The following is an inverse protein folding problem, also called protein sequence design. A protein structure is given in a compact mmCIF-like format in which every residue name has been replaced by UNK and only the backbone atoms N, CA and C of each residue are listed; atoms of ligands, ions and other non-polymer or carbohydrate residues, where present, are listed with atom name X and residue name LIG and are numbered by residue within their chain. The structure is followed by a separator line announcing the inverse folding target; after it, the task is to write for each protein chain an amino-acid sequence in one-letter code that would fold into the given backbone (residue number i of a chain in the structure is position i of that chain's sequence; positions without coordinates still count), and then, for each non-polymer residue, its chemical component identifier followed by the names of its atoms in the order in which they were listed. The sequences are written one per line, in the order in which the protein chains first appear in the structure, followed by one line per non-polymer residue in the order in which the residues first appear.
data_IF_440358129023
#
_entry.id   IF_440358129023
#
_cell.length_a   1.000
_cell.length_b   1.000
_cell.length_c   1.000
_cell.angle_alpha   90.00
_cell.angle_beta   90.00
_cell.angle_gamma   90.00
#
_symmetry.space_group_name_H-M   'P 1'
#
loop_
_entity.id
_entity.type
_entity.pdbx_description
1 polymer ?
#
# COMPACT_ATOMS: atom_id res chain seq x y z
N UNK A 1 -4.28 35.49 15.98
CA UNK A 1 -3.87 33.95 16.01
C UNK A 1 -5.28 33.41 15.23
N UNK A 2 -4.71 33.32 14.04
CA UNK A 2 -6.21 32.14 13.31
C UNK A 2 -4.88 31.08 13.49
N UNK A 3 -5.86 30.11 14.25
CA UNK A 3 -5.54 29.02 14.25
C UNK A 3 -5.59 28.43 12.52
N UNK A 4 -4.63 28.00 12.41
CA UNK A 4 -4.52 27.34 11.29
C UNK A 4 -5.03 25.91 11.68
N UNK A 5 -6.74 25.28 10.65
CA UNK A 5 -6.84 24.26 10.94
C UNK A 5 -6.23 23.27 10.26
N UNK A 6 -5.24 22.44 10.92
CA UNK A 6 -4.64 21.44 9.92
C UNK A 6 -5.35 20.51 9.44
N UNK A 7 -5.30 20.58 8.27
CA UNK A 7 -6.49 20.10 7.28
C UNK A 7 -5.43 18.11 7.58
N UNK A 8 -6.63 17.25 7.94
CA UNK A 8 -6.08 15.80 7.92
C UNK A 8 -6.03 15.18 6.50
N UNK A 9 -4.81 14.57 6.35
CA UNK A 9 -4.39 13.64 5.22
C UNK A 9 -5.11 12.46 5.11
N UNK A 10 -5.84 11.98 4.00
CA UNK A 10 -6.52 10.89 3.56
C UNK A 10 -5.08 10.14 3.84
N UNK A 11 -5.02 8.75 3.97
CA UNK A 11 -3.93 8.08 4.32
C UNK A 11 -4.58 6.54 3.64
N UNK A 12 -4.21 5.51 2.99
CA UNK A 12 -4.97 4.33 2.25
C UNK A 12 -3.59 3.46 2.23
N UNK A 13 -4.05 2.67 3.17
CA UNK A 13 -3.07 1.38 3.23
C UNK A 13 -3.72 -0.16 2.18
N UNK A 14 -3.04 0.02 1.43
CA UNK A 14 -2.96 -1.53 0.66
C UNK A 14 -2.42 -2.74 1.41
N UNK A 15 -3.43 -3.80 1.62
CA UNK A 15 -2.80 -4.75 2.26
C UNK A 15 -3.24 -6.22 1.33
N UNK A 16 -1.96 -6.25 1.31
CA UNK A 16 -1.37 -7.71 0.58
C UNK A 16 -1.87 -9.28 0.86
N UNK A 17 -1.94 -9.20 1.88
CA UNK A 17 -2.56 -10.79 2.80
C UNK A 17 -3.64 -11.26 2.48
N UNK A 18 -3.85 -12.21 2.09
CA UNK A 18 -4.93 -12.97 2.05
C UNK A 18 -5.28 -13.64 3.74
N UNK A 19 -4.42 -13.50 4.38
CA UNK A 19 -4.40 -14.15 5.58
C UNK A 19 -4.97 -13.17 6.38
N UNK A 20 -6.44 -13.08 6.94
CA UNK A 20 -6.72 -12.78 8.36
C UNK A 20 -6.23 -13.02 9.27
N UNK A 21 -5.65 -11.65 10.10
CA UNK A 21 -4.91 -11.38 11.40
C UNK A 21 -3.31 -11.82 11.32
N UNK A 22 -2.91 -12.26 9.91
CA UNK A 22 -1.52 -12.64 9.67
C UNK A 22 -0.63 -11.44 9.80
N UNK A 23 0.70 -11.64 9.58
CA UNK A 23 1.96 -10.51 10.14
C UNK A 23 1.85 -9.43 9.54
N UNK A 24 1.59 -9.51 7.93
CA UNK A 24 1.75 -8.52 7.43
C UNK A 24 -0.02 -7.44 7.54
N UNK A 25 -0.73 -8.02 8.07
CA UNK A 25 -2.32 -7.16 8.35
C UNK A 25 -1.54 -6.75 9.93
N UNK A 26 -0.85 -7.27 10.86
CA UNK A 26 -0.49 -6.47 12.27
C UNK A 26 0.19 -5.80 11.79
N UNK A 27 1.26 -5.39 10.99
CA UNK A 27 2.54 -4.27 10.91
C UNK A 27 1.71 -3.72 10.25
N UNK A 28 1.01 -3.61 9.60
CA UNK A 28 -0.34 -2.36 8.61
C UNK A 28 -0.83 -1.94 9.68
N UNK A 29 -1.72 -2.95 10.63
CA UNK A 29 -2.39 -2.28 11.69
C UNK A 29 -1.88 -1.25 12.38
N UNK A 30 -0.53 -1.55 13.18
CA UNK A 30 0.25 -0.67 14.21
C UNK A 30 0.91 0.37 13.54
N UNK A 31 1.03 0.42 12.19
CA UNK A 31 1.27 1.38 11.20
C UNK A 31 -0.38 2.58 11.40
N UNK A 32 -1.24 2.28 10.70
CA UNK A 32 -2.60 2.32 10.97
C UNK A 32 -3.49 3.41 12.38
N UNK A 33 -2.71 2.54 13.70
CA UNK A 33 -3.23 3.27 15.00
C UNK A 33 -2.52 4.29 15.07
N UNK A 34 -0.91 4.46 14.82
CA UNK A 34 0.06 5.50 14.57
C UNK A 34 -0.89 6.81 13.29
N UNK A 35 -0.92 6.77 12.68
CA UNK A 35 -1.01 7.19 11.52
C UNK A 35 -2.79 8.11 11.92
N UNK A 36 -3.54 7.09 12.27
CA UNK A 36 -5.24 7.61 12.80
C UNK A 36 -4.71 8.98 14.40
N UNK A 37 -3.93 8.95 14.57
CA UNK A 37 -3.32 10.64 15.55
C UNK A 37 -3.80 11.82 14.91
N UNK A 38 -3.63 11.96 13.13
CA UNK A 38 -3.60 13.12 13.23
C UNK A 38 -3.76 12.63 11.45
N UNK A 39 -4.27 11.46 11.02
CA UNK A 39 -4.93 11.39 9.40
C UNK A 39 -6.28 11.12 9.57
N UNK A 40 -7.03 10.48 8.43
CA UNK A 40 -7.89 9.63 8.12
C UNK A 40 -7.00 8.50 7.69
N UNK A 41 -7.68 7.43 8.47
CA UNK A 41 -7.08 6.01 7.80
C UNK A 41 -7.84 5.14 7.20
N UNK A 42 -7.81 4.62 6.14
CA UNK A 42 -8.66 3.55 5.60
C UNK A 42 -7.53 2.40 4.83
N UNK A 43 -8.34 1.19 5.38
CA UNK A 43 -6.96 0.15 5.10
C UNK A 43 -8.24 -0.60 4.23
N UNK A 44 -7.28 -0.79 3.12
CA UNK A 44 -8.19 -1.88 2.03
C UNK A 44 -7.28 -2.92 1.63
N UNK A 45 -7.90 -4.15 2.43
CA UNK A 45 -7.42 -5.83 2.15
C UNK A 45 -7.67 -6.27 1.19
N UNK A 46 -6.49 -7.18 0.32
CA UNK A 46 -7.06 -8.06 -1.23
C UNK A 46 -8.12 -8.99 -0.93
N UNK A 47 -8.23 -9.28 0.70
CA UNK A 47 -9.09 -10.29 1.20
C UNK A 47 -10.77 -9.96 0.87
N UNK A 48 -10.69 -9.24 1.00
CA UNK A 48 -11.94 -8.37 0.74
C UNK A 48 -12.12 -7.78 -0.95
N UNK A 49 -11.69 -7.85 -1.99
CA UNK A 49 -11.72 -7.55 -2.98
C UNK A 49 -11.69 -8.58 -4.07
N UNK A 50 -12.58 -8.69 -4.63
CA UNK A 50 -12.38 -9.56 -5.75
C UNK A 50 -11.52 -8.79 -7.67
N UNK A 51 -10.44 -8.62 -7.57
CA UNK A 51 -9.37 -7.63 -8.53
C UNK A 51 -8.79 -8.64 -9.75
N UNK A 52 -9.15 -8.67 -10.70
CA UNK A 52 -8.98 -9.49 -11.74
C UNK A 52 -7.25 -9.02 -12.31
N UNK A 53 -6.36 -9.42 -12.98
CA UNK A 53 -5.11 -9.00 -13.15
C UNK A 53 -5.12 -8.24 -14.45
N UNK A 54 -4.10 -7.07 -14.33
CA UNK A 54 -4.43 -6.68 -15.98
C UNK A 54 -4.16 -7.28 -16.95
N UNK A 55 -5.05 -7.27 -18.35
CA UNK A 55 -4.83 -8.36 -19.43
C UNK A 55 -3.49 -7.05 -20.08
N UNK A 56 -3.63 -6.14 -20.23
CA UNK A 56 -2.50 -5.02 -21.22
C UNK A 56 -3.61 -4.89 -22.68
N UNK A 57 -4.83 -5.04 -22.66
CA UNK A 57 -5.66 -4.44 -23.40
C UNK A 57 -5.78 -3.50 -23.73
N UNK A 58 -5.40 -1.98 -23.35
CA UNK A 58 -5.41 -0.62 -23.49
C UNK A 58 -6.59 -0.16 -23.40
N UNK A 59 -8.08 -0.89 -22.99
CA UNK A 59 -8.94 -0.52 -23.46
C UNK A 59 -9.60 0.56 -22.47
N UNK A 60 -8.70 1.53 -21.49
CA UNK A 60 -8.59 2.39 -20.39
C UNK A 60 -7.84 3.55 -20.93
N UNK A 61 -7.63 3.54 -22.01
CA UNK A 61 -7.13 5.10 -22.80
C UNK A 61 -8.00 5.20 -23.95
N UNK A 62 -9.16 4.27 -23.87
CA UNK A 62 -9.85 5.10 -25.22
C UNK A 62 -11.25 5.36 -24.91
N UNK A 63 -11.96 4.57 -23.39
CA UNK A 63 -12.98 4.86 -22.85
C UNK A 63 -13.01 5.71 -21.82
N UNK A 64 -14.74 6.52 -21.90
CA UNK A 64 -14.65 7.50 -21.11
C UNK A 64 -14.07 7.59 -19.48
N UNK A 65 -14.02 8.74 -19.21
CA UNK A 65 -13.29 8.20 -17.78
C UNK A 65 -12.58 7.88 -17.72
N UNK A 66 -11.05 7.06 -18.65
CA UNK A 66 -10.00 6.11 -18.67
C UNK A 66 -10.69 4.69 -17.69
N UNK A 67 -11.57 4.45 -17.33
CA UNK A 67 -12.10 3.35 -16.71
C UNK A 67 -11.63 1.91 -17.22
N UNK A 68 -11.32 0.98 -16.61
CA UNK A 68 -11.35 -0.31 -17.17
C UNK A 68 -12.80 -1.00 -17.51
N UNK A 69 -12.21 -1.82 -18.84
CA UNK A 69 -13.89 -2.52 -18.94
C UNK A 69 -14.22 -3.61 -18.44
N UNK A 70 -13.41 -4.38 -17.38
CA UNK A 70 -13.53 -5.10 -16.15
C UNK A 70 -14.47 -4.72 -15.05
N UNK A 71 -15.29 -5.70 -15.27
CA UNK A 71 -16.33 -5.69 -14.28
C UNK A 71 -16.34 -5.90 -12.71
N UNK A 72 -15.05 -5.82 -11.82
CA UNK A 72 -14.91 -6.24 -10.75
C UNK A 72 -14.65 -4.95 -9.50
N UNK A 73 -13.99 -5.37 -8.69
CA UNK A 73 -14.34 -4.42 -7.16
C UNK A 73 -12.86 -3.41 -7.47
N UNK A 74 -12.23 -3.23 -8.67
CA UNK A 74 -11.12 -2.12 -8.45
C UNK A 74 -11.67 -0.99 -8.86
N UNK A 75 -13.10 -0.87 -9.28
CA UNK A 75 -14.23 0.39 -9.62
C UNK A 75 -13.53 1.19 -7.76
N UNK A 76 -13.99 0.25 -6.86
CA UNK A 76 -14.19 0.68 -5.58
C UNK A 76 -12.72 1.16 -4.90
N UNK A 77 -11.91 0.73 -5.39
CA UNK A 77 -10.49 0.61 -4.58
C UNK A 77 -9.87 2.52 -5.92
N UNK A 78 -10.39 2.38 -6.80
CA UNK A 78 -9.41 3.67 -7.62
C UNK A 78 -10.42 5.00 -6.97
N UNK A 79 -11.53 4.61 -7.07
CA UNK A 79 -12.49 5.37 -5.52
C UNK A 79 -11.72 6.46 -4.36
N UNK A 80 -11.23 5.03 -3.77
CA UNK A 80 -10.39 5.20 -2.66
C UNK A 80 -9.02 5.96 -2.95
N UNK A 81 -8.37 5.24 -3.87
CA UNK A 81 -6.91 5.63 -4.13
C UNK A 81 -7.07 7.66 -4.84
N UNK A 82 -7.86 7.94 -5.43
CA UNK A 82 -8.60 9.05 -6.03
C UNK A 82 -8.62 10.01 -4.86
N UNK A 83 -9.43 9.67 -4.05
CA UNK A 83 -9.20 10.69 -2.71
C UNK A 83 -8.04 10.62 -1.11
N UNK A 84 -7.51 9.80 -1.75
CA UNK A 84 -6.00 9.14 -0.91
C UNK A 84 -4.93 10.67 -0.89
N UNK A 85 -4.46 11.03 0.09
CA UNK A 85 -3.22 11.98 -0.20
C UNK A 85 -1.59 11.19 0.03
N UNK A 86 -1.65 9.93 1.01
CA UNK A 86 -0.69 9.25 1.35
C UNK A 86 -1.51 7.86 1.24
N UNK A 87 -0.54 7.22 0.42
CA UNK A 87 -0.80 5.67 0.01
C UNK A 87 0.26 5.19 0.84
N UNK A 88 -0.05 3.72 1.24
CA UNK A 88 0.73 2.96 1.81
C UNK A 88 0.98 1.24 1.62
N UNK A 89 1.87 0.73 0.97
CA UNK A 89 1.73 -0.97 0.48
C UNK A 89 1.79 -1.48 1.20
N UNK A 90 1.28 -2.37 2.30
CA UNK A 90 1.95 -3.27 3.25
C UNK A 90 1.52 -4.64 2.22
N UNK A 91 2.85 -5.47 2.28
CA UNK A 91 3.22 -6.64 1.29
C UNK A 91 3.65 -8.02 2.03
N UNK A 92 3.29 -9.06 2.24
CA UNK A 92 3.98 -10.23 2.38
C UNK A 92 5.23 -10.41 1.51
N UNK A 93 6.33 -10.87 1.48
CA UNK A 93 7.29 -11.27 0.34
C UNK A 93 6.72 -12.82 -0.47
N UNK A 94 6.09 -12.92 -1.48
CA UNK A 94 6.40 -14.01 -2.00
C UNK A 94 7.85 -14.21 -3.36
N UNK A 95 8.18 -14.98 -3.01
CA UNK A 95 9.70 -15.20 -4.40
C UNK A 95 10.24 -13.97 -4.84
N UNK A 96 10.45 -13.05 -3.69
CA UNK A 96 10.93 -11.94 -3.40
C UNK A 96 10.37 -11.00 -4.81
N UNK A 97 8.84 -10.54 -4.36
CA UNK A 97 7.92 -10.17 -5.01
C UNK A 97 7.03 -9.87 -3.75
N UNK A 98 6.03 -8.80 -4.24
CA UNK A 98 4.93 -7.97 -3.61
C UNK A 98 3.96 -9.63 -4.12
N UNK A 99 2.74 -9.91 -3.31
CA UNK A 99 1.50 -10.89 -3.27
C UNK A 99 1.14 -10.40 -5.12
N UNK A 100 0.68 -11.47 -5.46
CA UNK A 100 -0.20 -11.65 -6.79
C UNK A 100 -1.43 -11.15 -6.64
N UNK A 101 -2.30 -10.97 -5.50
CA UNK A 101 -3.24 -10.38 -5.44
C UNK A 101 -3.18 -9.03 -5.32
N UNK A 102 -2.27 -8.16 -4.86
CA UNK A 102 -1.66 -7.20 -4.52
C UNK A 102 -1.36 -6.67 -6.18
N UNK A 103 -0.57 -6.90 -6.53
CA UNK A 103 0.48 -7.00 -7.53
C UNK A 103 -0.93 -6.66 -9.26
N UNK A 104 -1.67 -7.66 -8.93
CA UNK A 104 -3.12 -7.22 -9.94
C UNK A 104 -4.04 -5.65 -9.66
N UNK A 105 -3.35 -5.41 -8.41
CA UNK A 105 -4.13 -4.06 -8.12
C UNK A 105 -3.16 -3.20 -8.41
N UNK A 106 -1.84 -3.26 -8.24
CA UNK A 106 -1.07 -2.26 -8.60
C UNK A 106 -0.38 -2.24 -10.12
N UNK A 107 -0.59 -3.62 -11.18
CA UNK A 107 -0.74 -3.39 -12.74
C UNK A 107 -1.93 -2.67 -12.88
N UNK A 108 -3.07 -2.17 -12.21
CA UNK A 108 -4.02 -1.55 -13.05
C UNK A 108 -4.18 -0.40 -12.97
N UNK A 109 -3.04 0.09 -12.20
CA UNK A 109 -2.78 1.67 -11.89
C UNK A 109 -1.94 1.97 -13.12
N UNK A 110 -1.93 1.18 -14.24
CA UNK A 110 -1.51 1.76 -15.46
C UNK A 110 -2.48 2.67 -16.08
N UNK A 111 -3.59 3.03 -16.07
CA UNK A 111 -4.41 3.69 -16.37
C UNK A 111 -4.29 5.10 -16.22
N UNK A 112 -4.40 6.11 -17.56
CA UNK A 112 -4.54 6.75 -17.32
C UNK A 112 -5.71 8.13 -16.43
N UNK A 113 -6.68 7.31 -15.55
CA UNK A 113 -7.15 7.50 -14.41
C UNK A 113 -6.06 8.25 -13.41
N UNK A 114 -5.35 7.59 -13.39
CA UNK A 114 -4.17 7.78 -11.89
C UNK A 114 -4.43 9.48 -12.20
N UNK A 115 -4.06 10.21 -13.49
CA UNK A 115 -3.52 11.44 -13.74
C UNK A 115 -5.05 12.26 -12.69
N UNK A 116 -5.99 11.62 -11.80
CA UNK A 116 -6.93 12.29 -11.50
C UNK A 116 -6.81 11.99 -9.40
N UNK A 117 -5.35 11.10 -9.36
CA UNK A 117 -5.25 10.88 -7.83
C UNK A 117 -4.73 12.13 -7.52
N UNK A 118 -4.72 12.44 -5.64
CA UNK A 118 -4.39 12.98 -5.08
C UNK A 118 -2.84 12.58 -4.12
N UNK A 119 -2.58 11.53 -4.50
CA UNK A 119 -1.93 10.73 -3.97
C UNK A 119 -0.13 11.51 -4.17
N UNK A 120 0.65 11.75 -3.00
CA UNK A 120 1.95 12.66 -3.24
C UNK A 120 2.72 11.67 -2.49
N UNK A 121 2.56 10.93 -1.66
CA UNK A 121 3.29 9.97 -0.59
C UNK A 121 3.41 9.01 -0.84
N UNK A 122 4.13 8.12 -0.19
CA UNK A 122 4.52 6.41 -0.59
C UNK A 122 5.03 5.71 0.54
N UNK A 123 4.76 4.69 1.07
CA UNK A 123 5.14 4.12 2.37
C UNK A 123 5.25 2.81 1.89
N UNK A 124 6.11 1.58 2.40
CA UNK A 124 5.85 0.86 2.23
C UNK A 124 6.39 -0.06 3.25
N UNK A 125 5.68 -1.40 3.28
CA UNK A 125 5.68 -2.15 4.95
C UNK A 125 5.93 -3.57 4.72
N UNK A 126 6.77 -4.34 4.51
CA UNK A 126 7.27 -5.57 4.06
C UNK A 126 7.25 -6.65 5.02
N UNK A 127 6.97 -7.67 4.71
CA UNK A 127 7.22 -8.99 5.77
C UNK A 127 7.62 -10.03 4.65
N UNK A 128 8.69 -10.97 5.54
CA UNK A 128 9.30 -12.18 4.76
C UNK A 128 9.89 -13.06 5.95
N UNK A 129 9.50 -13.90 5.69
CA UNK A 129 9.70 -15.54 6.40
C UNK A 129 11.33 -15.65 6.29
N UNK A 130 12.19 -15.30 5.28
CA UNK A 130 13.50 -15.28 5.21
C UNK A 130 14.00 -14.72 5.94
N UNK A 131 15.21 -14.91 6.80
CA UNK A 131 16.57 -13.65 6.85
C UNK A 131 17.46 -13.76 5.59
N UNK A 132 17.30 -13.62 4.40
CA UNK A 132 17.90 -13.58 3.14
C UNK A 132 18.72 -11.80 3.61
N UNK A 133 19.64 -11.48 3.46
CA UNK A 133 19.91 -10.25 3.45
C UNK A 133 19.40 -9.34 2.15
N UNK A 134 19.19 -10.21 1.38
CA UNK A 134 18.99 -9.27 -0.03
C UNK A 134 17.46 -9.43 -0.61
N UNK A 135 16.47 -9.99 0.68
CA UNK A 135 14.98 -10.56 0.59
C UNK A 135 14.48 -9.41 -0.10
N UNK A 136 14.16 -8.12 -0.10
CA UNK A 136 13.67 -6.79 -0.31
C UNK A 136 13.82 -6.28 -1.04
N UNK A 137 15.53 -6.70 -1.76
CA UNK A 137 15.85 -5.37 -2.69
C UNK A 137 14.96 -5.52 -4.16
N UNK A 138 14.70 -6.42 -4.69
CA UNK A 138 13.93 -6.14 -5.61
C UNK A 138 12.33 -5.50 -5.60
N UNK A 139 11.96 -5.54 -4.43
CA UNK A 139 10.67 -4.23 -4.01
C UNK A 139 11.21 -2.68 -3.81
N UNK A 140 12.45 -3.29 -3.52
CA UNK A 140 12.31 -1.58 -2.85
C UNK A 140 13.28 -0.84 -3.76
N UNK A 141 14.01 -1.78 -5.19
CA UNK A 141 14.34 -1.47 -6.51
C UNK A 141 12.70 -0.86 -7.11
N UNK A 142 11.67 -1.60 -7.26
CA UNK A 142 10.48 -1.37 -7.91
C UNK A 142 9.81 -0.16 -7.23
N UNK A 143 9.87 -0.02 -5.65
CA UNK A 143 9.14 1.22 -4.92
C UNK A 143 10.57 2.71 -5.67
N UNK A 144 11.79 2.62 -5.86
CA UNK A 144 12.37 3.81 -5.98
C UNK A 144 11.60 4.03 -7.16
N UNK A 145 12.01 3.34 -8.26
CA UNK A 145 10.97 3.42 -9.53
C UNK A 145 9.71 4.01 -9.73
N UNK A 146 8.72 3.80 -8.97
CA UNK A 146 7.26 3.93 -8.61
C UNK A 146 7.81 5.79 -8.18
N UNK A 147 8.22 5.74 -7.04
CA UNK A 147 8.48 6.98 -6.43
C UNK A 147 9.20 7.87 -7.59
N UNK A 148 9.75 7.71 -8.12
CA UNK A 148 10.76 8.55 -9.19
C UNK A 148 9.59 8.74 -10.29
N UNK A 149 8.63 7.73 -10.89
CA UNK A 149 8.04 7.61 -12.22
C UNK A 149 7.08 8.69 -11.87
N UNK A 150 6.60 8.39 -10.39
CA UNK A 150 5.17 9.24 -10.02
C UNK A 150 5.28 10.56 -9.03
N UNK A 151 6.59 11.09 -8.99
CA UNK A 151 7.32 11.68 -7.92
C UNK A 151 6.49 11.82 -6.91
N UNK A 152 6.26 10.86 -6.51
CA UNK A 152 6.14 11.02 -5.09
C UNK A 152 7.60 11.11 -4.04
N UNK A 153 6.80 11.54 -2.82
CA UNK A 153 7.82 12.14 -1.59
C UNK A 153 7.73 10.17 -1.04
N UNK A 154 9.13 9.71 -0.68
CA UNK A 154 9.02 8.07 0.12
C UNK A 154 8.54 9.19 1.10
N UNK A 155 7.21 8.21 2.51
CA UNK A 155 7.12 8.26 3.73
C UNK A 155 7.78 7.23 4.74
N UNK A 156 8.96 6.28 4.05
CA UNK A 156 9.44 5.78 4.63
C UNK A 156 8.87 3.92 4.39
N UNK A 157 9.92 3.23 5.00
CA UNK A 157 10.07 1.10 5.11
C UNK A 157 10.01 1.16 5.92
N UNK A 158 9.09 -0.21 6.48
CA UNK A 158 9.41 -0.72 7.74
C UNK A 158 9.51 -2.45 6.65
N UNK A 159 10.42 -2.43 7.06
CA UNK A 159 11.34 -4.11 6.62
C UNK A 159 11.31 -5.42 7.42
N UNK A 160 10.57 -6.94 7.47
CA UNK A 160 10.38 -7.55 8.37
C UNK A 160 10.41 -8.90 7.88
N UNK A 161 12.14 -9.54 8.51
CA UNK A 161 12.44 -10.87 8.28
C UNK A 161 12.11 -11.81 9.05
N UNK A 162 12.52 -13.22 8.83
CA UNK A 162 12.16 -13.73 10.27
C UNK A 162 10.68 -14.60 10.75
N UNK A 163 9.61 -14.24 9.79
CA UNK A 163 8.01 -14.45 10.45
C UNK A 163 7.43 -14.97 9.52
N UNK A 164 7.07 -15.74 9.36
CA UNK A 164 6.27 -16.71 8.85
C UNK A 164 4.89 -17.29 9.07
N UNK A 165 4.85 -17.81 10.48
CA UNK A 165 3.85 -18.18 11.16
C UNK A 165 2.75 -17.08 11.58
N UNK A 166 1.56 -17.12 11.68
CA UNK A 166 0.56 -16.06 12.46
C UNK A 166 1.42 -15.83 13.56
N UNK A 167 1.47 -14.50 14.09
CA UNK A 167 1.68 -14.13 14.89
C UNK A 167 3.51 -13.83 15.49
N UNK A 168 4.18 -14.67 14.40
CA UNK A 168 5.66 -14.80 14.82
C UNK A 168 6.19 -12.81 14.97
N UNK A 169 5.30 -11.87 14.35
CA UNK A 169 5.77 -10.71 14.29
C UNK A 169 5.25 -9.61 15.86
N UNK A 170 4.63 -10.61 16.92
CA UNK A 170 4.22 -9.65 17.83
C UNK A 170 5.34 -9.44 18.91
N UNK A 171 6.36 -10.37 18.85
CA UNK A 171 7.60 -9.55 19.73
C UNK A 171 8.66 -9.05 18.74
N UNK A 172 8.64 -8.34 17.62
CA UNK A 172 9.35 -7.51 17.23
C UNK A 172 9.06 -6.40 16.95
N UNK A 173 10.26 -5.45 17.33
CA UNK A 173 10.10 -4.23 17.26
C UNK A 173 9.71 -3.20 16.03
N UNK A 174 9.48 -4.29 15.04
CA UNK A 174 8.38 -3.70 13.99
C UNK A 174 7.79 -3.12 14.02
N UNK A 175 7.06 -3.55 14.95
CA UNK A 175 5.26 -2.83 15.21
C UNK A 175 5.78 -1.82 15.60
N UNK A 176 6.91 -1.14 16.44
CA UNK A 176 6.36 -0.16 17.34
C UNK A 176 7.37 0.92 15.88
N UNK A 177 8.17 0.47 14.95
CA UNK A 177 8.71 1.31 13.88
C UNK A 177 7.61 1.63 13.38
N UNK A 178 6.87 0.75 12.76
CA UNK A 178 5.79 0.64 11.91
C UNK A 178 4.35 2.07 13.02
N UNK A 179 4.46 1.98 13.73
CA UNK A 179 3.77 2.88 14.84
C UNK A 179 4.24 4.20 15.00
N UNK A 180 5.45 4.39 14.74
CA UNK A 180 6.05 5.98 15.01
C UNK A 180 6.14 6.39 13.60
N UNK A 181 6.39 5.30 12.82
CA UNK A 181 5.98 5.98 10.88
C UNK A 181 5.04 6.23 10.42
N UNK A 182 4.02 5.93 11.16
CA UNK A 182 2.58 5.98 10.88
C UNK A 182 2.05 7.44 11.82
N UNK A 183 3.01 7.90 13.12
CA UNK A 183 2.19 8.61 13.99
C UNK A 183 3.51 10.11 13.14
N UNK A 184 4.53 9.77 12.86
CA UNK A 184 5.31 11.00 12.20
C UNK A 184 4.39 11.82 11.24
N UNK A 185 3.58 11.27 10.32
CA UNK A 185 2.66 11.72 9.39
C UNK A 185 1.89 12.58 9.83
N UNK A 186 1.90 13.95 9.15
CA UNK A 186 1.30 15.83 9.49
C UNK A 186 0.47 16.21 7.95
#
# INVERSE_FOLDING_TARGET
LKREVLKLSNVVILVGSVRKNGNTARLAQSFAEGAAKNNNVEIVSVAEYNVNPCIGCNSCFTREGNQCFQSDDMIQIYEKLRNADIVVVASPVYFYGISAQLKAIVDRLHTPMRNTFRIKKLGLLLVGAAELPNLFEPIIMQYQMVLDFFRLESIGTVLVRGVKDIGDIESSPALEDAYELGKSLV
#
